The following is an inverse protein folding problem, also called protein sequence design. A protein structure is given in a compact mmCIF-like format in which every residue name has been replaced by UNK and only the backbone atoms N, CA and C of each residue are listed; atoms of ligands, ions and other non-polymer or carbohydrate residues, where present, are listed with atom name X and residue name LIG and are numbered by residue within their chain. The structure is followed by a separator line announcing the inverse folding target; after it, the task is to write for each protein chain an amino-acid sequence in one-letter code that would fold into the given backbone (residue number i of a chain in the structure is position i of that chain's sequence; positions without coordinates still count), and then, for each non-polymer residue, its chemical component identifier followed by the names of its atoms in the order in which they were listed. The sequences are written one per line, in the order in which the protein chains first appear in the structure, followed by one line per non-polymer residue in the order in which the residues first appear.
data_IF_162214038927
#
_entry.id   IF_162214038927
#
_cell.length_a   1.000
_cell.length_b   1.000
_cell.length_c   1.000
_cell.angle_alpha   90.00
_cell.angle_beta   90.00
_cell.angle_gamma   90.00
#
_symmetry.space_group_name_H-M   'P 1'
#
loop_
_entity.id
_entity.type
_entity.pdbx_description
1 polymer ?
#
# COMPACT_ATOMS: atom_id res chain seq x y z
N UNK A 1 11.23 -10.14 16.14
CA UNK A 1 10.91 -8.82 16.13
C UNK A 1 9.47 -8.59 15.28
N UNK A 2 8.44 -8.11 15.55
CA UNK A 2 7.84 -7.78 14.38
C UNK A 2 7.81 -6.58 13.60
N UNK A 3 7.88 -6.15 11.95
CA UNK A 3 8.50 -4.98 11.22
C UNK A 3 6.77 -5.09 10.69
N UNK A 4 6.05 -4.06 10.28
CA UNK A 4 5.09 -3.20 9.51
C UNK A 4 5.62 -2.71 8.48
N UNK A 5 5.40 -3.08 7.27
CA UNK A 5 5.92 -2.92 6.33
C UNK A 5 4.97 -2.30 5.06
N UNK A 6 4.70 -1.28 4.12
CA UNK A 6 3.96 -0.73 3.33
C UNK A 6 4.52 -0.44 2.36
N UNK A 7 3.67 -1.16 1.25
CA UNK A 7 4.18 -1.25 0.00
C UNK A 7 2.91 -0.10 -0.99
N UNK A 8 3.71 0.85 -1.76
CA UNK A 8 2.67 1.32 -2.55
C UNK A 8 3.69 2.04 -3.93
N UNK A 9 2.40 2.09 -4.79
CA UNK A 9 2.52 2.20 -6.06
C UNK A 9 3.66 4.24 -5.83
N UNK A 10 5.11 4.18 -6.87
CA UNK A 10 5.79 5.38 -6.70
C UNK A 10 5.03 6.85 -7.57
N UNK A 11 5.21 7.60 -7.08
CA UNK A 11 4.94 8.82 -7.78
C UNK A 11 4.92 8.97 -8.88
N UNK A 12 3.39 9.55 -9.52
CA UNK A 12 3.70 9.74 -11.06
C UNK A 12 3.19 8.03 -11.82
N UNK A 13 3.23 6.53 -10.77
CA UNK A 13 2.69 5.63 -11.32
C UNK A 13 1.13 5.61 -11.30
N UNK A 14 0.28 5.20 -11.85
CA UNK A 14 -1.15 5.38 -12.44
C UNK A 14 -1.27 4.30 -11.09
N UNK A 15 -2.71 4.36 -10.03
CA UNK A 15 -3.11 3.21 -9.28
C UNK A 15 -4.27 3.06 -9.72
N UNK A 16 -4.43 2.04 -10.54
CA UNK A 16 -6.14 1.74 -11.35
C UNK A 16 -6.97 0.60 -9.69
N UNK A 17 -6.08 0.22 -9.03
CA UNK A 17 -7.18 0.14 -7.84
C UNK A 17 -7.56 0.61 -7.15
N UNK A 18 -6.70 2.46 -6.75
CA UNK A 18 -7.31 3.58 -6.45
C UNK A 18 -8.36 4.26 -7.24
N UNK A 19 -8.37 4.15 -8.21
CA UNK A 19 -9.09 4.87 -9.37
C UNK A 19 -10.71 3.54 -9.23
N UNK A 20 -10.47 2.42 -9.22
CA UNK A 20 -12.09 1.77 -9.00
C UNK A 20 -12.44 1.74 -7.62
N UNK A 21 -11.59 1.80 -6.96
CA UNK A 21 -12.22 2.42 -4.96
C UNK A 21 -12.80 3.57 -5.13
N UNK A 22 -11.98 4.42 -5.76
CA UNK A 22 -12.65 6.02 -5.73
C UNK A 22 -13.92 5.89 -6.69
N UNK A 23 -14.15 5.16 -7.38
CA UNK A 23 -15.51 5.02 -8.10
C UNK A 23 -16.96 4.39 -7.38
N UNK A 24 -16.21 3.27 -6.89
CA UNK A 24 -16.92 2.83 -5.59
C UNK A 24 -18.09 3.62 -4.50
N UNK A 25 -16.90 4.29 -4.32
CA UNK A 25 -16.95 5.53 -2.96
C UNK A 25 -17.94 6.35 -4.04
N UNK A 26 -17.63 6.82 -4.96
CA UNK A 26 -18.93 7.82 -5.84
C UNK A 26 -19.88 7.24 -6.41
N UNK A 27 -19.87 5.56 -6.98
CA UNK A 27 -21.21 5.00 -6.10
C UNK A 27 -22.44 4.61 -5.39
N UNK A 28 -21.40 4.78 -4.22
CA UNK A 28 -22.42 4.97 -3.26
C UNK A 28 -22.91 6.12 -2.35
N UNK A 29 -22.72 7.38 -3.39
CA UNK A 29 -22.90 8.75 -3.30
C UNK A 29 -22.07 9.29 -2.23
N UNK A 30 -21.08 8.88 -1.97
CA UNK A 30 -20.27 9.38 -0.90
C UNK A 30 -19.22 10.68 -1.65
N UNK A 31 -19.61 12.18 -1.06
CA UNK A 31 -18.92 12.86 -1.66
C UNK A 31 -17.67 13.36 -0.68
N UNK A 32 -16.94 14.51 -1.68
CA UNK A 32 -15.68 14.66 -0.83
C UNK A 32 -14.14 14.33 -0.71
N UNK A 33 -14.59 12.88 -1.51
CA UNK A 33 -13.15 12.17 -1.48
C UNK A 33 -12.22 12.73 -2.79
N UNK A 34 -11.31 13.64 -2.52
CA UNK A 34 -10.55 13.82 -3.77
C UNK A 34 -9.80 13.18 -4.25
N UNK A 35 -8.86 12.29 -3.80
CA UNK A 35 -8.41 11.43 -4.08
C UNK A 35 -8.36 9.92 -3.24
N UNK A 36 -7.76 8.47 -3.87
CA UNK A 36 -7.86 7.61 -3.43
C UNK A 36 -6.59 6.64 -3.79
N UNK A 37 -5.55 5.77 -2.80
CA UNK A 37 -4.39 5.34 -3.04
C UNK A 37 -4.71 4.16 -2.47
N UNK A 38 -3.80 2.89 -2.80
CA UNK A 38 -4.00 1.68 -2.44
C UNK A 38 -2.68 1.31 -2.34
N UNK A 39 -2.30 1.15 -1.11
CA UNK A 39 -1.36 0.30 -0.88
C UNK A 39 -1.25 -1.07 0.10
N UNK A 40 -0.25 -1.81 -0.34
CA UNK A 40 -0.40 -3.57 0.35
C UNK A 40 0.25 -3.27 2.03
N UNK A 41 -0.28 -4.21 2.88
CA UNK A 41 0.54 -3.92 4.32
C UNK A 41 1.04 -4.67 4.78
N UNK A 42 2.17 -5.48 4.97
CA UNK A 42 2.26 -6.66 5.34
C UNK A 42 3.14 -6.50 6.89
N UNK A 43 2.66 -7.65 7.53
CA UNK A 43 3.52 -7.43 8.40
C UNK A 43 4.33 -9.02 8.98
N UNK A 44 5.19 -8.79 9.11
CA UNK A 44 6.60 -9.60 9.20
C UNK A 44 7.06 -10.08 10.40
N UNK A 45 6.85 -11.54 11.13
CA UNK A 45 7.30 -11.29 12.57
C UNK A 45 8.57 -12.41 12.25
N UNK A 46 9.30 -12.07 13.00
CA UNK A 46 11.02 -13.30 12.88
C UNK A 46 12.42 -12.48 13.52
N UNK A 47 13.02 -13.59 13.49
CA UNK A 47 14.85 -13.03 13.52
C UNK A 47 15.03 -12.40 12.75
N UNK A 48 14.88 -11.37 12.23
CA UNK A 48 15.25 -10.58 11.12
C UNK A 48 16.10 -9.19 11.37
N UNK A 49 17.27 -9.27 10.95
CA UNK A 49 17.58 -7.39 11.24
C UNK A 49 17.08 -6.44 10.90
N UNK A 50 16.91 -4.96 10.75
CA UNK A 50 16.40 -4.11 9.84
C UNK A 50 16.98 -4.23 8.29
N UNK A 51 18.42 -4.51 8.55
CA UNK A 51 18.45 -4.67 6.73
C UNK A 51 17.99 -5.46 6.19
N UNK A 52 17.87 -6.91 6.78
CA UNK A 52 16.78 -7.72 5.95
C UNK A 52 15.77 -7.49 6.04
N UNK A 53 14.80 -6.84 6.96
CA UNK A 53 13.42 -6.32 6.79
C UNK A 53 13.63 -5.25 5.30
N UNK A 54 14.70 -4.74 5.02
CA UNK A 54 14.83 -3.30 4.00
C UNK A 54 14.77 -4.18 2.75
N UNK A 55 15.69 -5.23 2.94
CA UNK A 55 16.31 -6.22 1.40
C UNK A 55 14.99 -6.50 1.17
N UNK A 56 14.11 -7.17 2.21
CA UNK A 56 12.06 -8.04 1.85
C UNK A 56 11.41 -7.03 1.10
N UNK A 57 11.91 -5.92 1.78
CA UNK A 57 11.09 -4.94 1.22
C UNK A 57 11.63 -4.13 -0.23
N UNK A 58 12.60 -4.28 -0.40
CA UNK A 58 13.06 -4.15 -1.78
C UNK A 58 13.04 -4.69 -3.04
N UNK A 59 13.05 -5.97 -2.51
CA UNK A 59 13.43 -7.09 -3.80
C UNK A 59 12.34 -8.10 -3.35
N UNK A 60 11.32 -8.20 -3.17
CA UNK A 60 10.65 -9.36 -2.97
C UNK A 60 9.43 -8.97 -2.81
N UNK A 61 8.38 -8.03 -1.92
CA UNK A 61 7.58 -7.10 -2.21
C UNK A 61 7.22 -6.11 -2.78
#
# INVERSE_FOLDING_TARGET
MLYRIEVGLRPGVPDAAGADVKRGIEDLGIGGVASVSVSDVYYIEGDLSPAEAERVAGELL
#
